data_IF_998247054432
#
_entry.id   IF_998247054432
#
_cell.length_a   1.000
_cell.length_b   1.000
_cell.length_c   1.000
_cell.angle_alpha   90.00
_cell.angle_beta   90.00
_cell.angle_gamma   90.00
#
_symmetry.space_group_name_H-M   'P 1'
#
loop_
_entity.id
_entity.type
_entity.pdbx_description
1 polymer ?
#
# COMPACT_ATOMS: atom_id res chain seq x y z
N UNK A 1 -19.80 5.17 -9.80
CA UNK A 1 -18.80 4.84 -8.95
C UNK A 1 -17.40 5.65 -10.42
N UNK A 2 -16.87 6.08 -9.58
CA UNK A 2 -15.43 6.73 -10.28
C UNK A 2 -14.81 5.66 -10.14
N UNK A 3 -13.86 5.25 -11.23
CA UNK A 3 -12.92 4.14 -11.11
C UNK A 3 -11.66 4.74 -11.82
N UNK A 4 -10.81 3.68 -12.23
CA UNK A 4 -9.21 3.77 -12.07
C UNK A 4 -8.49 2.70 -12.41
N UNK A 5 -7.20 3.29 -12.87
CA UNK A 5 -6.38 1.86 -13.62
C UNK A 5 -5.52 1.76 -12.55
N UNK A 6 -5.42 0.34 -12.77
CA UNK A 6 -4.81 -0.53 -11.63
C UNK A 6 -4.14 -1.49 -12.64
N UNK A 7 -3.22 -2.19 -12.15
CA UNK A 7 -2.65 -3.50 -12.34
C UNK A 7 -3.06 -4.65 -11.08
N UNK A 8 -3.65 -5.60 -11.80
CA UNK A 8 -4.53 -6.79 -10.92
C UNK A 8 -4.00 -7.93 -11.12
N UNK A 9 -3.71 -8.74 -10.16
CA UNK A 9 -3.84 -10.00 -9.92
C UNK A 9 -5.26 -10.69 -10.21
N UNK A 10 -5.80 -10.99 -11.52
CA UNK A 10 -7.64 -10.90 -11.43
C UNK A 10 -7.37 -12.47 -11.73
N UNK A 11 -6.98 -13.35 -12.39
CA UNK A 11 -6.53 -14.52 -12.38
C UNK A 11 -5.61 -15.11 -11.80
N UNK A 12 -5.84 -16.71 -11.41
CA UNK A 12 -4.90 -17.76 -10.45
C UNK A 12 -4.18 -18.58 -11.32
N UNK A 13 -3.30 -17.62 -11.82
CA UNK A 13 -2.81 -18.21 -13.16
C UNK A 13 -1.29 -16.86 -13.77
N UNK A 14 0.01 -17.31 -13.69
CA UNK A 14 0.88 -16.20 -14.15
C UNK A 14 0.38 -15.22 -15.04
N UNK A 15 0.96 -13.76 -14.55
CA UNK A 15 0.57 -12.86 -15.46
C UNK A 15 -0.07 -11.39 -13.72
N UNK A 16 -0.21 -10.61 -14.74
CA UNK A 16 -0.66 -9.21 -14.35
C UNK A 16 -1.53 -8.81 -15.18
N UNK A 17 -2.92 -8.17 -15.34
CA UNK A 17 -3.79 -7.24 -15.80
C UNK A 17 -3.64 -6.34 -15.79
N UNK A 18 -4.12 -4.70 -16.39
CA UNK A 18 -4.26 -4.04 -16.44
C UNK A 18 -6.07 -3.70 -16.51
N UNK A 19 -6.65 -3.58 -15.42
CA UNK A 19 -7.85 -3.15 -15.59
C UNK A 19 -8.35 -2.34 -14.73
N UNK A 20 -9.80 -1.49 -14.70
CA UNK A 20 -10.61 -0.75 -14.18
C UNK A 20 -11.38 -1.17 -13.14
N UNK A 21 -10.93 -0.45 -12.05
CA UNK A 21 -11.31 -1.09 -10.85
C UNK A 21 -11.54 0.36 -9.88
N UNK A 22 -13.25 0.62 -8.99
CA UNK A 22 -13.33 1.59 -8.29
C UNK A 22 -12.30 2.20 -7.35
N UNK A 23 -12.43 3.16 -7.75
CA UNK A 23 -11.34 4.45 -6.87
C UNK A 23 -12.14 4.11 -5.16
N UNK A 24 -11.04 3.68 -4.28
CA UNK A 24 -10.99 3.40 -2.87
C UNK A 24 -11.81 4.31 -2.22
N UNK A 25 -12.69 4.46 -1.62
CA UNK A 25 -13.09 4.90 -0.45
C UNK A 25 -12.11 4.88 1.34
N UNK A 26 -12.21 6.33 1.20
CA UNK A 26 -11.43 6.34 2.80
C UNK A 26 -12.59 6.28 4.52
N UNK A 27 -11.66 5.99 5.26
CA UNK A 27 -12.93 5.81 6.64
C UNK A 27 -11.89 7.03 7.20
N UNK A 28 -12.97 7.67 8.33
CA UNK A 28 -12.16 8.66 8.93
C UNK A 28 -10.66 8.88 9.65
N UNK A 29 -9.89 7.93 9.46
CA UNK A 29 -8.24 7.71 9.74
C UNK A 29 -7.93 7.64 8.56
N UNK A 30 -8.30 7.46 7.31
CA UNK A 30 -7.54 7.11 5.94
C UNK A 30 -6.89 8.93 5.03
N UNK A 31 -5.86 8.52 4.59
CA UNK A 31 -5.71 9.24 3.50
C UNK A 31 -5.68 8.49 2.33
N UNK A 32 -6.55 9.43 1.11
CA UNK A 32 -6.43 8.92 -0.28
C UNK A 32 -5.18 9.87 -0.70
N UNK A 33 -3.96 8.56 -1.32
CA UNK A 33 -2.81 9.04 -1.70
C UNK A 33 -3.41 8.97 -3.81
N UNK A 34 -2.65 9.81 -4.29
CA UNK A 34 -2.48 9.99 -5.49
C UNK A 34 -0.90 9.17 -5.60
N UNK A 35 -0.70 8.28 -6.64
CA UNK A 35 0.32 7.69 -7.08
C UNK A 35 1.09 8.36 -7.74
N UNK A 36 2.22 8.72 -7.65
CA UNK A 36 3.34 9.05 -8.56
C UNK A 36 4.38 8.46 -8.88
N UNK A 37 4.58 7.66 -8.15
CA UNK A 37 6.19 6.56 -8.89
C UNK A 37 5.56 4.75 -7.67
N UNK A 38 6.27 4.22 -8.47
CA UNK A 38 6.38 3.11 -7.66
C UNK A 38 7.20 2.30 -7.79
N UNK A 39 7.87 1.21 -7.06
CA UNK A 39 9.10 0.09 -6.99
C UNK A 39 8.50 -0.62 -7.24
N UNK A 40 9.10 -1.82 -7.81
CA UNK A 40 8.74 -3.40 -7.49
C UNK A 40 9.41 -3.92 -6.95
N UNK A 41 8.58 -4.70 -5.97
CA UNK A 41 9.35 -5.70 -5.36
C UNK A 41 9.54 -7.27 -6.13
N UNK A 42 10.20 -7.98 -4.93
CA UNK A 42 10.80 -9.36 -5.34
C UNK A 42 9.12 -10.20 -5.02
N UNK A 43 7.94 -9.22 -4.22
CA UNK A 43 6.88 -9.94 -3.49
C UNK A 43 5.83 -9.96 -4.86
N UNK A 44 6.06 -8.23 -6.06
CA UNK A 44 5.45 -8.42 -6.87
C UNK A 44 5.75 -9.33 -8.06
N UNK A 45 6.92 -10.03 -8.24
CA UNK A 45 7.51 -11.36 -8.92
C UNK A 45 7.12 -12.24 -8.70
N UNK A 46 7.00 -12.38 -7.33
CA UNK A 46 6.19 -13.94 -6.67
C UNK A 46 4.77 -13.91 -7.20
N UNK A 47 3.79 -12.98 -6.69
CA UNK A 47 2.53 -12.55 -7.40
C UNK A 47 2.29 -12.54 -9.06
N UNK A 48 3.21 -12.39 -9.77
CA UNK A 48 2.95 -12.27 -11.17
C UNK A 48 3.52 -13.59 -12.00
N UNK A 49 4.27 -14.49 -11.18
CA UNK A 49 4.82 -15.76 -11.46
C UNK A 49 4.00 -16.33 -11.00
N UNK A 50 2.84 -16.47 -9.78
CA UNK A 50 1.83 -17.03 -9.22
C UNK A 50 2.38 -18.60 -8.55
N UNK A 51 3.58 -18.46 -7.82
CA UNK A 51 4.19 -19.51 -7.30
C UNK A 51 3.37 -20.18 -6.03
N UNK A 52 4.27 -20.62 -5.50
CA UNK A 52 3.06 -21.91 -4.09
C UNK A 52 2.86 -20.69 -3.07
N UNK A 53 3.53 -19.98 -2.84
CA UNK A 53 3.34 -18.64 -1.50
C UNK A 53 1.77 -17.97 -2.35
N UNK A 54 2.30 -17.84 -3.76
CA UNK A 54 1.22 -16.58 -3.88
C UNK A 54 -0.34 -16.97 -4.07
N UNK A 55 -0.03 -18.45 -4.71
CA UNK A 55 -0.93 -19.39 -4.76
C UNK A 55 -2.03 -19.64 -3.34
N UNK A 56 -1.33 -19.62 -1.95
CA UNK A 56 -1.52 -19.60 -0.79
C UNK A 56 -2.22 -18.26 -0.18
N UNK A 57 -1.71 -17.57 -0.62
CA UNK A 57 -1.59 -16.00 0.25
C UNK A 57 -2.53 -15.10 -0.44
N UNK A 58 -2.38 -14.84 -1.58
CA UNK A 58 -3.41 -13.98 -2.83
C UNK A 58 -5.03 -14.17 -2.99
N UNK A 59 -5.37 -13.66 -2.64
CA UNK A 59 -6.70 -13.13 -2.63
C UNK A 59 -7.03 -13.19 -4.60
N UNK A 60 -7.56 -13.26 -5.24
CA UNK A 60 -7.81 -12.94 -6.52
C UNK A 60 -9.34 -12.65 -6.53
N UNK A 61 -9.82 -11.63 -7.40
CA UNK A 61 -9.01 -10.45 -7.33
C UNK A 61 -8.15 -9.55 -6.58
N UNK A 62 -6.78 -8.82 -6.79
CA UNK A 62 -6.22 -8.39 -6.00
C UNK A 62 -5.46 -7.07 -7.36
N UNK A 63 -5.67 -5.91 -6.52
CA UNK A 63 -4.34 -4.51 -6.63
C UNK A 63 -3.26 -5.02 -6.08
N UNK A 64 -2.22 -5.16 -6.96
CA UNK A 64 -0.63 -5.29 -6.76
C UNK A 64 0.18 -4.22 -6.36
N UNK A 65 1.23 -4.38 -5.65
CA UNK A 65 2.43 -3.32 -5.65
C UNK A 65 1.92 -2.59 -3.88
N UNK A 66 3.11 -2.59 -3.78
CA UNK A 66 3.12 -1.88 -1.84
C UNK A 66 4.24 -0.89 -1.58
N UNK A 67 5.45 -0.51 -2.65
CA UNK A 67 6.58 0.43 -2.60
C UNK A 67 5.95 1.77 -3.72
N UNK A 68 5.84 2.45 -3.08
CA UNK A 68 5.24 3.90 -3.90
C UNK A 68 5.91 5.57 -2.79
N UNK A 69 5.87 5.92 -3.65
CA UNK A 69 5.47 7.97 -3.08
C UNK A 69 3.90 8.43 -3.74
N UNK A 70 3.52 8.71 -3.45
CA UNK A 70 2.31 9.99 -3.82
C UNK A 70 2.01 11.26 -3.38
N UNK A 71 0.72 11.66 -3.88
CA UNK A 71 0.50 12.91 -3.17
C UNK A 71 -0.78 12.88 -2.13
N UNK A 72 -1.05 13.13 -1.25
CA UNK A 72 -2.44 13.33 -0.51
C UNK A 72 -3.69 14.17 -1.01
N UNK A 73 -4.90 13.49 -1.92
CA UNK A 73 -5.34 14.36 -2.07
C UNK A 73 -6.83 14.28 -1.68
N UNK A 74 -6.90 13.31 -0.60
CA UNK A 74 -8.20 13.44 0.27
C UNK A 74 -7.42 12.79 1.85
N UNK A 75 -8.26 13.58 2.87
CA UNK A 75 -8.05 13.11 4.30
C UNK A 75 -9.10 12.78 5.08
N UNK A 76 -9.47 11.62 5.90
CA UNK A 76 -10.50 12.15 6.66
C UNK A 76 -10.61 12.36 8.04
N UNK A 77 -11.58 12.33 8.45
CA UNK A 77 -12.15 13.53 9.53
C UNK A 77 -11.23 13.55 10.92
N UNK A 78 -10.52 12.61 11.14
CA UNK A 78 -9.93 12.24 12.04
C UNK A 78 -8.54 12.45 12.09
N UNK A 79 -7.95 12.49 10.71
CA UNK A 79 -6.43 13.01 10.11
C UNK A 79 -6.06 14.58 10.14
N UNK A 80 -4.61 14.69 11.66
CA UNK A 80 -4.51 16.10 11.86
C UNK A 80 -3.58 16.21 11.22
N UNK A 81 -2.32 15.19 11.25
CA UNK A 81 -0.94 15.25 10.81
C UNK A 81 -0.36 15.36 9.45
N UNK A 82 -1.71 15.07 8.79
CA UNK A 82 -1.69 15.36 7.08
C UNK A 82 -2.48 15.83 6.89
N UNK A 83 -2.32 16.76 5.31
CA UNK A 83 -2.68 17.90 4.80
C UNK A 83 -3.15 17.02 2.87
N UNK A 84 -3.55 17.73 2.32
CA UNK A 84 -3.60 17.45 1.01
C UNK A 84 -2.79 18.45 0.20
N UNK A 85 -2.12 17.97 -0.34
CA UNK A 85 -0.81 18.44 -1.37
C UNK A 85 0.40 17.93 -1.01
N UNK A 86 0.47 17.54 0.66
CA UNK A 86 1.54 16.49 0.80
C UNK A 86 2.13 15.58 0.11
N UNK A 87 3.37 15.13 0.23
CA UNK A 87 4.49 14.12 -1.00
C UNK A 87 4.45 12.94 0.44
N UNK A 88 4.34 11.86 0.41
CA UNK A 88 4.00 10.67 1.53
C UNK A 88 4.50 9.45 0.63
N UNK A 89 5.30 8.96 1.55
CA UNK A 89 5.27 6.94 1.45
C UNK A 89 4.41 6.69 2.58
N UNK A 90 4.30 5.12 2.43
CA UNK A 90 3.86 4.11 3.60
C UNK A 90 4.59 3.07 3.49
N UNK A 91 3.90 2.70 5.03
CA UNK A 91 4.05 1.19 5.24
C UNK A 91 3.41 0.09 4.73
N UNK A 92 3.68 -0.83 4.41
CA UNK A 92 2.85 -1.87 3.29
C UNK A 92 1.83 -3.08 4.48
N UNK A 93 2.62 -2.76 5.84
CA UNK A 93 1.76 -3.52 6.92
C UNK A 93 0.99 -2.73 7.92
N UNK A 94 -0.55 -3.10 7.53
CA UNK A 94 -1.61 -2.35 8.07
C UNK A 94 -1.95 -3.51 9.70
N UNK A 95 -1.90 -3.01 10.82
CA UNK A 95 -1.63 -3.95 11.99
C UNK A 95 -3.02 -3.19 12.06
N UNK A 96 -3.74 -4.52 12.90
CA UNK A 96 -5.15 -4.19 13.58
C UNK A 96 -5.04 -3.07 15.09
N UNK A 97 -4.04 -3.01 15.43
CA UNK A 97 -4.12 -1.82 16.52
C UNK A 97 -4.45 -2.33 18.01
N UNK A 98 -4.84 -3.35 18.30
CA UNK A 98 -5.59 -3.80 19.05
C UNK A 98 -6.14 -5.21 19.65
N UNK A 99 -4.96 -5.92 19.20
CA UNK A 99 -4.17 -7.54 19.57
C UNK A 99 -3.00 -7.16 20.11
N UNK A 100 -2.80 -7.89 21.44
CA UNK A 100 -2.23 -7.86 22.69
C UNK A 100 -0.25 -7.82 22.08
N UNK A 101 -0.14 -8.24 20.94
CA UNK A 101 1.13 -7.61 20.06
C UNK A 101 1.03 -6.20 19.99
N UNK A 102 0.13 -5.38 18.96
CA UNK A 102 0.12 -4.16 18.62
C UNK A 102 -0.19 -2.90 20.52
N UNK A 103 -1.15 -3.43 21.32
CA UNK A 103 -0.91 -2.37 22.51
C UNK A 103 0.72 -3.30 23.56
N UNK A 104 1.65 -3.99 23.00
CA UNK A 104 2.48 -3.86 23.87
C UNK A 104 3.53 -3.04 23.10
N UNK A 105 2.88 -2.38 22.05
CA UNK A 105 3.86 -1.57 20.91
C UNK A 105 4.58 -3.12 20.25
N UNK A 106 4.15 -4.00 20.28
CA UNK A 106 5.28 -4.97 19.21
C UNK A 106 4.21 -5.32 17.68
N UNK A 107 3.89 -4.35 16.90
CA UNK A 107 3.43 -4.27 16.33
C UNK A 107 3.54 -5.11 15.04
N UNK A 108 4.89 -5.65 14.83
CA UNK A 108 5.03 -6.32 13.38
C UNK A 108 5.15 -7.79 14.09
N UNK A 109 4.81 -8.60 15.33
CA UNK A 109 4.09 -9.71 15.37
C UNK A 109 2.05 -9.20 15.76
N UNK A 110 1.78 -8.51 14.78
CA UNK A 110 0.15 -8.47 14.99
C UNK A 110 -0.24 -9.75 14.16
N UNK A 111 -0.97 -10.60 14.89
CA UNK A 111 -1.74 -11.34 14.46
C UNK A 111 -2.71 -11.09 13.05
N UNK A 112 -3.26 -10.14 12.76
CA UNK A 112 -4.46 -10.01 12.01
C UNK A 112 -3.37 -8.44 11.01
N UNK A 113 -2.18 -8.61 10.48
CA UNK A 113 -1.66 -8.13 10.14
C UNK A 113 -2.21 -7.90 8.29
N UNK A 114 -2.64 -6.80 7.75
CA UNK A 114 -3.18 -6.96 6.64
C UNK A 114 -1.61 -6.41 4.95
N UNK A 115 -1.31 -7.03 4.20
CA UNK A 115 -0.38 -6.56 3.49
C UNK A 115 -0.89 -5.64 2.11
N UNK A 116 -0.30 -4.32 2.69
CA UNK A 116 -0.50 -3.85 0.73
C UNK A 116 -0.08 -4.38 -0.26
N UNK A 117 -1.01 -4.74 -1.72
CA UNK A 117 -0.48 -5.63 -2.68
C UNK A 117 -0.64 -6.94 -2.30
N UNK A 118 -0.93 -7.28 -1.11
CA UNK A 118 -0.69 -8.87 -0.55
C UNK A 118 -2.42 -9.32 -0.42
N UNK A 119 -2.87 -9.01 0.60
CA UNK A 119 -4.29 -9.30 0.72
C UNK A 119 -5.35 -8.12 1.19
N UNK A 120 -4.86 -6.58 1.13
CA UNK A 120 -5.69 -5.51 0.83
C UNK A 120 -4.90 -4.62 -0.18
N UNK A 121 -5.88 -4.13 -0.79
CA UNK A 121 -5.65 -3.21 -2.71
C UNK A 121 -4.26 -2.95 -2.77
N UNK A 122 -3.31 -2.57 -3.31
CA UNK A 122 -2.28 -2.16 -3.49
C UNK A 122 -1.64 -0.60 -4.30
N UNK A 123 -0.44 -0.49 -4.47
CA UNK A 123 0.11 1.24 -4.71
C UNK A 123 0.14 0.67 -6.43
N UNK A 124 -0.25 -0.27 -7.50
CA UNK A 124 -0.25 0.03 -8.39
C UNK A 124 -1.38 0.31 -9.69
N UNK A 125 -2.17 1.44 -9.27
CA UNK A 125 -2.84 1.87 -9.55
C UNK A 125 -3.08 3.55 -9.19
N UNK A 126 -4.09 4.39 -9.51
CA UNK A 126 -3.69 5.47 -9.73
C UNK A 126 -3.82 6.54 -8.43
N UNK A 127 -4.65 5.36 -7.29
CA UNK A 127 -5.05 5.97 -6.33
C UNK A 127 -4.87 4.55 -4.85
N UNK A 128 -4.75 5.64 -4.05
CA UNK A 128 -4.17 4.01 -2.75
C UNK A 128 -4.79 4.79 -1.08
N UNK A 129 -5.79 4.21 -0.37
CA UNK A 129 -6.20 4.58 0.75
C UNK A 129 -5.19 3.71 1.87
N UNK A 130 -4.76 4.38 2.78
CA UNK A 130 -4.18 3.48 3.71
C UNK A 130 -4.08 4.71 5.00
N UNK A 131 -4.64 3.89 6.05
CA UNK A 131 -4.52 4.90 7.45
C UNK A 131 -3.24 5.53 7.74
N UNK A 132 -3.91 6.82 8.22
CA UNK A 132 -2.66 7.30 9.01
C UNK A 132 -1.09 7.14 9.59
N UNK A 133 -1.54 6.24 10.10
CA UNK A 133 -0.54 5.72 11.25
C UNK A 133 0.16 4.57 10.35
N UNK A 134 0.08 4.46 8.99
CA UNK A 134 0.51 3.74 7.70
C UNK A 134 1.48 4.58 6.90
N UNK A 135 1.35 5.96 7.02
CA UNK A 135 1.99 7.26 6.28
C UNK A 135 3.13 8.00 6.64
N UNK A 136 4.08 8.36 6.18
CA UNK A 136 5.00 9.57 6.20
C UNK A 136 5.08 10.24 5.04
N UNK A 137 5.88 11.42 5.68
CA UNK A 137 5.72 12.74 4.93
C UNK A 137 6.92 12.49 4.66
N UNK A 138 7.38 13.45 3.68
CA UNK A 138 9.07 13.52 2.91
C UNK A 138 9.62 14.40 2.63
N UNK A 139 10.64 14.98 2.81
CA UNK A 139 11.45 16.28 2.82
C UNK A 139 10.87 16.18 0.86
N UNK A 140 11.27 17.42 0.85
CA UNK A 140 10.94 17.63 -0.60
C UNK A 140 12.06 17.99 -1.82
N UNK A 141 12.90 18.31 -0.71
CA UNK A 141 14.53 18.09 -1.43
C UNK A 141 14.74 16.68 -1.77
N UNK A 142 14.15 15.68 -1.04
CA UNK A 142 14.42 14.28 -1.95
C UNK A 142 13.66 13.86 -3.09
N UNK A 143 14.39 13.30 -4.46
CA UNK A 143 14.30 13.37 -5.59
C UNK A 143 13.42 11.81 -5.46
N UNK A 144 11.45 12.24 -6.01
CA UNK A 144 10.62 11.30 -5.99
C UNK A 144 11.10 9.68 -5.79
N UNK A 145 11.84 9.85 -7.41
CA UNK A 145 12.42 8.25 -7.55
C UNK A 145 13.25 7.59 -6.34
N UNK A 146 13.69 8.34 -5.38
CA UNK A 146 14.43 7.62 -4.49
C UNK A 146 13.19 7.51 -3.53
N UNK A 147 12.09 8.42 -3.25
CA UNK A 147 11.38 8.29 -2.15
C UNK A 147 10.37 7.23 -2.78
N UNK A 148 10.25 6.82 -3.88
CA UNK A 148 9.42 5.37 -4.13
C UNK A 148 9.72 4.10 -3.79
N UNK A 149 10.81 4.14 -2.89
CA UNK A 149 11.59 2.97 -2.92
C UNK A 149 11.97 2.95 -1.08
N UNK A 150 11.74 4.00 -0.26
CA UNK A 150 11.87 4.35 1.10
C UNK A 150 11.62 2.79 1.77
N UNK A 151 10.21 2.30 1.63
CA UNK A 151 9.95 1.06 2.33
C UNK A 151 11.38 0.10 2.03
N UNK A 152 11.61 -0.59 1.36
CA UNK A 152 12.49 -0.68 1.24
C UNK A 152 13.93 -0.60 2.25
N UNK A 153 14.13 0.99 2.16
CA UNK A 153 15.67 1.29 3.03
C UNK A 153 15.50 0.89 4.33
N UNK A 154 13.81 0.84 5.10
CA UNK A 154 13.90 0.87 6.70
C UNK A 154 14.16 -0.84 7.26
N UNK A 155 13.73 -1.85 5.46
CA UNK A 155 13.79 -3.54 5.94
C UNK A 155 15.32 -3.80 5.74
N UNK A 156 16.74 -3.12 5.31
CA UNK A 156 17.87 -3.62 5.22
C UNK A 156 18.47 -3.46 6.89
N UNK A 157 17.57 -3.17 7.90
CA UNK A 157 18.65 -2.99 9.01
C UNK A 157 17.60 -3.98 10.14
N UNK A 158 16.80 -5.03 9.85
CA UNK A 158 16.28 -6.20 10.55
C UNK A 158 17.22 -7.16 10.54
#
# INVERSE_FOLDING_TARGET
METMQALVKKEAKPGLWLDQVPVPRIGINDVLVKILRTGICGTDVHIEAWDAWAQKTIPVPMVVGHEFVGEIVETGSNVKDFHVGEIVSGEGHVVCGRCRNCLAGRRHLCKDTKGVGVNRPGAFAEYLSLPMTNVWAHDPHIPRDVQSIFDQIGRAHV
#
